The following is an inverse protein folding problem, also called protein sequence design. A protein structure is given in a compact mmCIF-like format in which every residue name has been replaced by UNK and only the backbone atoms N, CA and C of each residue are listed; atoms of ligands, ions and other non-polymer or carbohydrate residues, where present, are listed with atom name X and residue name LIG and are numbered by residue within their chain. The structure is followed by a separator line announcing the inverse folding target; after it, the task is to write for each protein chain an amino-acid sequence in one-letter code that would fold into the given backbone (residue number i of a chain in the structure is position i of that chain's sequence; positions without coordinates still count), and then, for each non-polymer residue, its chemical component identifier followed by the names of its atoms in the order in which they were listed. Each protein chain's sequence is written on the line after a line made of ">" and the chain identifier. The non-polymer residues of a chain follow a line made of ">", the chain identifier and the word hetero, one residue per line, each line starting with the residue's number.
data_IF_623456256183
#
_entry.id   IF_623456256183
#
_cell.length_a   1.000
_cell.length_b   1.000
_cell.length_c   1.000
_cell.angle_alpha   90.00
_cell.angle_beta   90.00
_cell.angle_gamma   90.00
#
_symmetry.space_group_name_H-M   'P 1'
#
loop_
_entity.id
_entity.type
_entity.pdbx_description
1 polymer ?
#
# COMPACT_ATOMS: atom_id res chain seq x y z
N UNK A 1 49.05 -76.81 14.24
CA UNK A 1 49.74 -75.56 12.72
C UNK A 1 48.56 -75.19 11.78
N UNK A 2 48.05 -73.87 11.78
CA UNK A 2 47.49 -73.08 10.58
C UNK A 2 45.97 -72.92 11.22
N UNK A 3 45.60 -71.79 11.03
CA UNK A 3 44.12 -71.68 10.43
C UNK A 3 43.17 -70.66 11.21
N UNK A 4 43.48 -68.98 11.19
CA UNK A 4 42.77 -67.99 10.15
C UNK A 4 41.26 -67.89 10.06
N UNK A 5 40.91 -66.63 10.62
CA UNK A 5 40.51 -65.42 10.05
C UNK A 5 38.65 -65.62 9.85
N UNK A 6 38.43 -64.36 10.12
CA UNK A 6 37.20 -63.96 9.47
C UNK A 6 35.89 -63.98 10.56
N UNK A 7 35.03 -63.03 11.03
CA UNK A 7 34.64 -61.57 10.43
C UNK A 7 33.25 -62.72 9.94
N UNK A 8 31.97 -61.96 10.87
CA UNK A 8 31.49 -60.27 10.94
C UNK A 8 30.15 -60.45 11.52
N UNK A 9 29.91 -59.22 12.11
CA UNK A 9 28.32 -58.46 12.20
C UNK A 9 27.11 -58.96 13.16
N UNK A 10 26.87 -58.09 14.25
CA UNK A 10 25.35 -56.77 14.33
C UNK A 10 24.01 -58.21 15.20
N UNK A 11 24.14 -57.35 16.53
CA UNK A 11 22.93 -56.63 16.65
C UNK A 11 22.45 -56.43 18.07
N UNK A 12 22.62 -55.38 18.51
CA UNK A 12 21.82 -54.20 18.59
C UNK A 12 20.69 -54.29 19.41
N UNK A 13 20.38 -53.91 20.66
CA UNK A 13 19.58 -53.39 21.81
C UNK A 13 19.75 -52.79 23.10
N UNK A 14 19.30 -51.16 22.66
CA UNK A 14 19.16 -50.59 23.87
C UNK A 14 18.51 -49.40 23.99
N UNK A 15 17.39 -49.70 24.75
CA UNK A 15 16.59 -48.46 25.22
C UNK A 15 17.00 -47.10 25.59
N UNK A 16 16.22 -46.37 25.35
CA UNK A 16 15.80 -44.85 26.49
C UNK A 16 14.30 -43.75 25.99
N UNK A 17 13.41 -44.78 27.06
CA UNK A 17 12.99 -43.05 27.97
C UNK A 17 12.47 -42.26 27.34
N UNK A 18 11.37 -41.77 27.79
CA UNK A 18 10.44 -40.94 27.60
C UNK A 18 10.67 -39.48 28.28
N UNK A 19 11.27 -38.28 27.14
CA UNK A 19 11.11 -37.16 27.84
C UNK A 19 9.69 -36.01 27.64
N UNK A 20 8.77 -35.94 28.48
CA UNK A 20 7.70 -35.11 27.72
C UNK A 20 8.10 -33.34 27.97
N UNK A 21 7.23 -32.46 26.41
CA UNK A 21 7.86 -31.53 26.29
C UNK A 21 6.37 -30.66 26.86
N UNK A 22 6.55 -29.55 28.07
CA UNK A 22 5.95 -28.61 28.27
C UNK A 22 6.26 -27.77 27.49
N UNK A 23 5.15 -27.32 26.49
CA UNK A 23 5.22 -25.67 25.73
C UNK A 23 4.52 -24.67 26.25
N UNK A 24 4.69 -23.80 27.05
CA UNK A 24 4.48 -22.84 27.96
C UNK A 24 4.67 -21.51 26.15
N UNK A 25 3.84 -21.73 25.67
CA UNK A 25 3.58 -20.09 24.97
C UNK A 25 2.71 -19.38 25.29
N UNK A 26 3.89 -18.30 25.50
CA UNK A 26 3.21 -17.41 25.94
C UNK A 26 2.41 -16.48 24.82
N UNK A 27 1.65 -15.72 25.49
CA UNK A 27 0.47 -14.91 24.43
C UNK A 27 1.30 -14.25 23.85
N UNK A 28 1.60 -14.01 22.40
CA UNK A 28 2.03 -12.69 21.40
C UNK A 28 0.79 -12.45 21.31
N UNK A 29 0.58 -10.87 21.84
CA UNK A 29 -0.07 -10.23 21.59
C UNK A 29 0.06 -9.24 20.35
N UNK A 30 -0.55 -10.21 19.16
CA UNK A 30 -0.36 -9.48 17.89
C UNK A 30 -1.35 -8.48 18.01
N UNK A 31 -1.35 -7.41 17.37
CA UNK A 31 -2.32 -6.40 17.15
C UNK A 31 -3.61 -7.27 16.40
N UNK A 32 -4.70 -7.45 16.87
CA UNK A 32 -5.63 -8.13 15.79
C UNK A 32 -6.00 -7.42 14.79
N UNK A 33 -5.70 -6.85 13.88
CA UNK A 33 -6.60 -6.53 12.54
C UNK A 33 -7.71 -6.70 12.74
N UNK A 34 -8.74 -6.00 13.22
CA UNK A 34 -9.97 -6.40 13.33
C UNK A 34 -10.38 -6.49 11.37
N UNK A 35 -10.37 -7.58 10.87
CA UNK A 35 -10.63 -7.37 9.21
C UNK A 35 -12.59 -7.69 9.22
N UNK A 36 -12.84 -6.46 9.59
CA UNK A 36 -14.14 -6.33 9.01
C UNK A 36 -14.39 -6.61 7.59
N UNK A 37 -15.05 -7.11 7.47
CA UNK A 37 -15.16 -7.68 5.65
C UNK A 37 -16.21 -7.40 5.00
N UNK A 38 -15.77 -5.52 4.99
CA UNK A 38 -16.16 -4.46 4.30
C UNK A 38 -15.49 -4.67 2.87
N UNK A 39 -16.37 -4.43 1.72
CA UNK A 39 -15.62 -3.98 0.64
C UNK A 39 -14.70 -3.24 -0.10
N UNK A 40 -13.53 -3.19 -0.62
CA UNK A 40 -12.59 -2.69 -0.88
C UNK A 40 -12.95 -1.43 -1.69
N UNK A 41 -12.65 -0.08 -1.77
CA UNK A 41 -12.80 0.57 -3.37
C UNK A 41 -12.76 0.28 -4.30
N UNK A 42 -11.48 -0.81 -4.47
CA UNK A 42 -11.15 -1.25 -5.92
C UNK A 42 -11.70 -2.40 -6.06
N UNK A 43 -12.71 -2.45 -5.42
CA UNK A 43 -13.72 -3.95 -5.72
C UNK A 43 -14.95 -3.29 -6.46
N UNK A 44 -15.54 -2.08 -6.35
CA UNK A 44 -16.76 -1.12 -6.58
C UNK A 44 -15.97 -0.23 -8.12
N UNK A 45 -14.73 0.58 -7.81
CA UNK A 45 -13.91 1.57 -8.85
C UNK A 45 -12.74 0.57 -9.39
N UNK A 46 -13.01 0.69 -10.89
CA UNK A 46 -11.22 0.49 -11.36
C UNK A 46 -10.32 1.37 -10.73
N UNK A 47 -8.96 0.70 -10.04
CA UNK A 47 -8.21 1.27 -9.20
C UNK A 47 -7.17 0.71 -10.59
N UNK A 48 -6.94 -0.17 -11.36
CA UNK A 48 -5.76 -0.53 -12.33
C UNK A 48 -4.97 0.35 -12.63
N UNK A 49 -5.65 1.75 -12.73
CA UNK A 49 -4.35 2.26 -13.19
C UNK A 49 -3.75 3.49 -11.88
N UNK A 50 -3.88 3.54 -10.75
CA UNK A 50 -3.89 4.04 -9.80
C UNK A 50 -3.19 3.33 -8.88
N UNK A 51 -1.64 3.89 -8.47
CA UNK A 51 -1.68 3.53 -6.60
C UNK A 51 -2.22 5.27 -5.58
N UNK A 52 -2.00 4.69 -4.30
CA UNK A 52 -2.41 5.84 -2.94
C UNK A 52 -1.70 6.12 -2.39
N UNK A 53 -1.30 7.64 -2.29
CA UNK A 53 -0.37 8.28 -1.20
C UNK A 53 -1.71 8.24 0.09
N UNK A 54 -0.93 7.67 0.93
CA UNK A 54 -1.68 7.51 2.62
C UNK A 54 -1.16 8.18 3.22
N UNK A 55 -1.66 9.44 4.51
CA UNK A 55 -1.57 9.85 5.43
C UNK A 55 -0.84 9.46 6.59
N UNK A 56 -0.32 8.00 6.71
CA UNK A 56 0.39 7.19 7.65
C UNK A 56 1.44 6.89 7.62
N UNK A 57 2.58 6.11 8.49
CA UNK A 57 3.79 5.22 8.32
C UNK A 57 3.56 4.41 9.18
N UNK A 58 2.79 3.48 8.57
CA UNK A 58 2.65 2.01 9.06
C UNK A 58 4.17 1.17 9.21
N UNK A 59 5.09 1.14 8.27
CA UNK A 59 6.38 0.95 8.23
C UNK A 59 7.62 1.62 9.13
N UNK A 60 7.03 2.81 9.45
CA UNK A 60 7.76 3.59 10.49
C UNK A 60 9.36 3.96 9.74
N UNK A 61 9.13 4.17 8.59
CA UNK A 61 10.54 4.71 7.96
C UNK A 61 10.48 6.08 8.04
N UNK A 62 9.61 6.79 8.68
CA UNK A 62 9.31 8.42 8.30
C UNK A 62 8.73 9.17 7.26
N UNK A 63 8.15 8.70 6.82
CA UNK A 63 7.35 8.92 5.25
C UNK A 63 6.06 8.18 5.04
N UNK A 64 5.12 9.12 4.45
CA UNK A 64 3.78 8.64 4.19
C UNK A 64 3.82 7.64 2.69
N UNK A 65 2.98 6.40 3.43
CA UNK A 65 3.01 5.22 3.21
C UNK A 65 2.19 4.83 1.67
N UNK A 66 2.65 4.94 0.88
CA UNK A 66 2.50 4.29 -0.50
C UNK A 66 1.05 2.72 -0.78
N UNK A 67 0.21 2.55 -1.35
CA UNK A 67 -0.12 1.17 -2.15
C UNK A 67 -0.77 1.35 -3.74
N UNK A 68 0.30 0.52 -4.33
CA UNK A 68 0.69 -0.02 -5.26
C UNK A 68 -1.17 -0.39 -5.81
N UNK A 69 -1.09 -0.53 -7.23
CA UNK A 69 -2.66 -0.62 -8.02
C UNK A 69 -2.65 -1.93 -7.71
N UNK A 70 -2.04 -3.33 -7.54
CA UNK A 70 -2.03 -4.52 -7.63
C UNK A 70 -2.75 -4.46 -5.93
N UNK A 71 -2.17 -4.22 -5.00
CA UNK A 71 -2.94 -3.99 -4.25
C UNK A 71 -3.97 -3.03 -3.48
N UNK A 72 -4.12 -2.14 -4.45
CA UNK A 72 -5.10 -1.20 -4.66
C UNK A 72 -6.41 -1.46 -4.55
N UNK A 73 -6.58 -2.67 -5.44
CA UNK A 73 -7.94 -3.48 -5.89
C UNK A 73 -8.27 -4.17 -4.50
N UNK A 74 -8.04 -4.55 -3.36
CA UNK A 74 -8.20 -4.83 -1.85
C UNK A 74 -8.06 -4.42 -0.87
N UNK A 75 -7.51 -3.19 -1.09
CA UNK A 75 -6.72 -2.14 -0.26
C UNK A 75 -8.05 -1.52 0.67
N UNK A 76 -8.44 -1.25 1.67
CA UNK A 76 -8.94 -0.35 2.34
C UNK A 76 -8.20 0.47 3.92
N UNK A 77 -8.50 1.34 4.34
CA UNK A 77 -7.63 1.88 5.43
C UNK A 77 -8.78 2.71 6.24
N UNK A 78 -9.23 2.45 7.23
CA UNK A 78 -10.47 2.52 7.95
C UNK A 78 -9.89 4.17 8.28
N UNK A 79 -10.89 5.42 8.03
CA UNK A 79 -10.78 6.79 8.60
C UNK A 79 -10.14 7.30 6.84
N UNK A 80 -9.16 6.82 6.27
CA UNK A 80 -8.18 7.30 5.41
C UNK A 80 -8.98 7.19 3.71
N UNK A 81 -9.23 6.07 3.89
CA UNK A 81 -9.43 5.11 2.00
C UNK A 81 -10.38 3.95 2.33
N UNK A 82 -11.68 4.49 1.90
CA UNK A 82 -12.55 3.16 2.34
C UNK A 82 -14.01 3.80 1.21
N UNK A 83 -15.11 2.88 1.76
CA UNK A 83 -16.25 2.70 0.86
C UNK A 83 -17.24 3.23 1.95
N UNK A 84 -17.63 4.43 2.03
CA UNK A 84 -19.17 4.62 2.60
C UNK A 84 -19.95 3.29 2.68
N UNK A 85 -21.11 3.55 3.60
CA UNK A 85 -22.52 2.91 3.14
C UNK A 85 -23.29 2.88 1.82
N UNK A 86 -22.85 3.93 1.25
CA UNK A 86 -23.59 4.40 -0.27
C UNK A 86 -22.77 3.58 -1.33
N UNK A 87 -21.80 3.28 -0.88
CA UNK A 87 -20.46 2.41 -2.26
C UNK A 87 -19.67 3.61 -3.12
N UNK A 88 -20.08 4.96 -2.17
CA UNK A 88 -18.98 5.97 -2.74
C UNK A 88 -17.82 6.07 -2.00
N UNK A 89 -16.50 5.86 -2.75
CA UNK A 89 -14.88 5.67 -2.43
C UNK A 89 -14.93 7.24 -1.69
N UNK A 90 -14.41 7.10 -0.43
CA UNK A 90 -14.20 8.05 0.47
C UNK A 90 -12.24 8.47 0.61
N UNK A 91 -12.03 9.23 0.00
CA UNK A 91 -10.40 10.13 0.60
C UNK A 91 -10.91 10.89 2.03
N UNK A 92 -9.61 10.47 2.77
CA UNK A 92 -9.79 11.38 3.90
C UNK A 92 -8.43 11.86 4.57
N UNK A 93 -7.86 12.99 4.86
CA UNK A 93 -6.50 13.66 5.36
C UNK A 93 -6.94 14.21 7.13
N UNK A 94 -5.99 14.14 7.50
CA UNK A 94 -6.02 14.72 8.72
C UNK A 94 -4.70 16.02 8.95
N UNK A 95 -4.89 17.15 8.73
CA UNK A 95 -3.79 18.30 9.25
C UNK A 95 -2.68 17.87 9.87
N UNK A 96 -2.65 16.57 10.76
CA UNK A 96 -1.48 16.53 11.52
C UNK A 96 -1.14 14.80 11.31
N UNK A 97 -1.07 14.67 9.96
CA UNK A 97 -0.66 13.46 9.73
C UNK A 97 0.78 13.13 9.23
N UNK A 98 1.18 12.00 8.87
CA UNK A 98 2.53 11.71 7.76
C UNK A 98 2.41 12.61 6.38
N UNK A 99 3.47 12.94 5.88
CA UNK A 99 3.48 13.32 4.74
C UNK A 99 4.86 12.62 3.86
N UNK A 100 5.18 13.41 2.17
CA UNK A 100 5.84 12.98 1.88
C UNK A 100 7.23 13.63 2.23
N UNK A 101 8.75 13.69 1.89
CA UNK A 101 9.38 14.52 2.12
C UNK A 101 9.44 15.75 1.78
N UNK A 102 8.96 15.71 0.24
CA UNK A 102 8.59 17.12 -0.60
C UNK A 102 7.18 17.84 -0.39
N UNK A 103 6.58 17.65 0.21
CA UNK A 103 5.33 18.19 1.10
C UNK A 103 4.77 18.47 2.67
N UNK A 104 4.52 19.46 2.97
CA UNK A 104 3.70 19.80 4.16
C UNK A 104 2.65 19.42 4.61
N UNK A 105 1.90 19.32 3.49
CA UNK A 105 0.58 19.05 3.87
C UNK A 105 0.08 17.21 3.53
N UNK A 106 -0.85 16.75 4.43
CA UNK A 106 -1.47 15.19 4.24
C UNK A 106 -2.16 15.37 2.82
N UNK A 107 -1.93 13.56 2.44
CA UNK A 107 -3.08 13.35 1.13
C UNK A 107 -3.30 11.71 1.90
N UNK A 108 -4.90 11.73 1.34
CA UNK A 108 -5.25 10.23 0.78
C UNK A 108 -5.50 10.35 -0.55
N UNK A 109 -4.51 10.58 -1.74
CA UNK A 109 -4.78 10.93 -3.35
C UNK A 109 -3.93 9.93 -4.15
N UNK A 110 -4.96 9.45 -5.28
CA UNK A 110 -4.57 8.84 -6.16
C UNK A 110 -4.04 9.37 -6.95
N UNK A 111 -2.62 8.70 -7.16
CA UNK A 111 -1.75 8.98 -8.71
C UNK A 111 -1.49 7.95 -9.55
N UNK A 112 -2.27 8.57 -10.97
CA UNK A 112 -2.19 7.76 -12.09
C UNK A 112 -1.19 7.30 -12.86
N UNK A 113 -0.96 5.41 -12.67
CA UNK A 113 -0.02 5.00 -12.94
C UNK A 113 -0.30 4.58 -14.45
N UNK A 114 0.55 3.96 -15.51
CA UNK A 114 0.59 3.28 -16.85
C UNK A 114 1.10 1.98 -16.84
N UNK A 115 0.46 1.19 -16.87
CA UNK A 115 0.93 -0.43 -16.39
C UNK A 115 1.33 -0.83 -17.85
N UNK A 116 2.96 -1.63 -17.99
CA UNK A 116 2.93 -2.24 -18.96
C UNK A 116 2.80 -3.47 -19.44
N UNK A 117 3.03 -4.04 -20.87
CA UNK A 117 2.66 -5.16 -20.99
C UNK A 117 2.54 -6.28 -20.31
N UNK A 118 3.10 -6.90 -19.77
CA UNK A 118 3.88 -7.47 -18.69
C UNK A 118 2.85 -7.32 -17.14
N UNK A 119 2.56 -6.36 -17.33
CA UNK A 119 1.46 -5.79 -15.40
C UNK A 119 2.36 -5.35 -15.05
N UNK A 120 3.29 -4.45 -15.06
CA UNK A 120 4.55 -3.74 -14.41
C UNK A 120 4.05 -2.39 -14.21
N UNK A 121 4.36 -1.86 -13.28
CA UNK A 121 4.34 -0.27 -13.44
C UNK A 121 5.87 0.40 -13.81
N UNK A 122 6.40 1.22 -14.84
CA UNK A 122 7.53 1.50 -15.00
C UNK A 122 8.62 2.35 -13.66
N UNK A 123 9.82 2.72 -13.76
CA UNK A 123 9.85 3.49 -12.70
C UNK A 123 9.77 5.01 -12.42
N UNK A 124 9.89 5.49 -12.29
CA UNK A 124 9.79 6.90 -12.09
C UNK A 124 10.37 7.74 -12.78
N UNK A 125 11.58 7.38 -13.44
CA UNK A 125 12.78 7.83 -14.52
C UNK A 125 12.33 7.95 -15.21
N UNK A 126 11.48 6.90 -15.82
CA UNK A 126 11.05 6.46 -17.21
C UNK A 126 9.22 7.10 -17.83
N UNK A 127 9.53 7.79 -18.56
CA UNK A 127 9.03 8.63 -19.67
C UNK A 127 7.33 7.80 -19.86
N UNK A 128 7.64 6.10 -19.67
CA UNK A 128 6.11 5.58 -19.91
C UNK A 128 5.33 5.12 -18.84
N UNK A 129 6.03 5.77 -17.47
CA UNK A 129 5.11 5.54 -16.28
C UNK A 129 4.24 7.15 -16.40
N UNK A 130 4.21 7.79 -17.52
CA UNK A 130 3.52 9.17 -17.54
C UNK A 130 2.58 9.79 -18.60
N UNK A 131 1.83 10.71 -19.23
CA UNK A 131 1.38 11.16 -20.32
C UNK A 131 2.56 12.12 -20.76
N UNK A 132 2.37 12.50 -22.08
CA UNK A 132 3.19 14.07 -22.50
C UNK A 132 1.38 14.59 -23.47
N UNK A 133 1.97 15.94 -23.50
CA UNK A 133 1.09 16.90 -24.30
C UNK A 133 1.67 16.68 -25.89
N UNK A 134 0.92 16.88 -26.77
CA UNK A 134 1.03 16.25 -28.49
C UNK A 134 1.96 17.41 -28.44
N UNK A 135 2.23 18.50 -27.78
CA UNK A 135 3.23 19.86 -27.93
C UNK A 135 4.55 19.11 -27.68
N UNK A 136 4.78 18.10 -26.92
CA UNK A 136 6.20 17.74 -26.32
C UNK A 136 7.01 16.54 -27.24
N UNK A 137 8.14 17.52 -27.57
CA UNK A 137 9.15 17.00 -28.98
C UNK A 137 9.57 15.55 -29.20
N UNK A 138 9.10 14.86 -28.10
CA UNK A 138 9.41 13.09 -27.85
C UNK A 138 8.11 12.35 -27.10
N UNK A 139 6.99 13.02 -27.64
CA UNK A 139 5.63 12.50 -27.37
C UNK A 139 5.30 11.01 -27.40
N UNK A 140 6.34 10.73 -27.84
CA UNK A 140 6.69 8.87 -28.58
C UNK A 140 6.64 8.41 -27.28
N UNK A 141 7.96 8.26 -26.29
CA UNK A 141 8.11 7.89 -25.44
C UNK A 141 7.37 7.98 -24.13
N UNK A 142 6.12 8.58 -24.31
CA UNK A 142 5.11 8.52 -23.13
C UNK A 142 4.10 7.79 -23.29
N UNK A 143 3.45 6.83 -22.09
CA UNK A 143 2.18 6.17 -22.14
C UNK A 143 1.43 6.46 -22.70
N UNK A 144 1.02 7.81 -22.61
CA UNK A 144 -0.16 8.16 -23.53
C UNK A 144 0.24 9.79 -23.77
N UNK A 145 -0.70 10.09 -24.76
CA UNK A 145 -1.07 11.34 -25.22
C UNK A 145 -2.45 11.98 -24.92
N UNK A 146 -1.91 13.02 -23.93
CA UNK A 146 -2.68 13.76 -23.38
C UNK A 146 -3.66 12.90 -22.22
N UNK A 147 -5.12 13.44 -21.71
CA UNK A 147 -5.43 12.86 -20.46
C UNK A 147 -7.11 13.67 -20.63
N UNK A 148 -7.68 12.84 -19.87
CA UNK A 148 -9.50 13.64 -19.30
C UNK A 148 -9.36 12.83 -17.82
N UNK A 149 -9.58 13.81 -17.11
CA UNK A 149 -9.83 13.15 -15.82
C UNK A 149 -11.36 13.53 -15.90
N UNK A 150 -12.05 12.83 -15.46
CA UNK A 150 -13.63 13.05 -14.91
C UNK A 150 -14.38 12.38 -13.82
N UNK A 151 -14.68 13.77 -12.70
CA UNK A 151 -15.43 13.11 -11.38
C UNK A 151 -16.59 13.20 -11.02
N UNK A 152 -17.32 12.87 -10.11
CA UNK A 152 -18.29 13.34 -9.17
C UNK A 152 -18.15 13.42 -8.00
N UNK A 153 -18.38 14.25 -7.55
CA UNK A 153 -17.83 14.30 -5.98
C UNK A 153 -19.01 15.11 -5.26
N UNK A 154 -18.42 14.95 -4.07
CA UNK A 154 -19.22 15.59 -2.38
C UNK A 154 -17.86 16.20 -2.16
N UNK A 155 -17.77 17.39 -1.54
CA UNK A 155 -17.15 17.38 -0.27
C UNK A 155 -18.05 17.34 1.09
N UNK A 156 -17.27 16.32 1.71
CA UNK A 156 -17.62 16.07 3.17
C UNK A 156 -17.21 17.01 4.27
N UNK A 157 -15.93 17.69 4.15
CA UNK A 157 -15.25 18.11 5.21
C UNK A 157 -14.02 19.05 4.84
N UNK A 158 -14.10 20.59 5.32
CA UNK A 158 -12.90 20.90 5.54
C UNK A 158 -12.52 20.89 6.27
N UNK A 159 -10.80 21.34 6.48
CA UNK A 159 -9.83 21.56 7.66
C UNK A 159 -10.66 23.09 8.45
N UNK A 160 -11.02 23.12 9.54
CA UNK A 160 -11.65 24.40 10.56
C UNK A 160 -10.13 24.85 11.01
N UNK A 161 -9.31 24.30 11.24
CA UNK A 161 -8.17 24.54 11.97
C UNK A 161 -6.87 24.04 11.55
N UNK A 162 -5.81 24.74 11.94
CA UNK A 162 -4.47 24.43 10.91
C UNK A 162 -3.61 23.44 11.76
N UNK A 163 -2.13 22.88 11.56
CA UNK A 163 -1.94 22.01 11.76
C UNK A 163 -0.59 22.71 12.84
N UNK A 164 -0.60 24.16 12.96
CA UNK A 164 -0.18 25.40 13.77
C UNK A 164 -1.33 26.15 14.21
N UNK A 165 -1.39 26.04 15.56
CA UNK A 165 -2.26 27.04 16.36
C UNK A 165 -2.24 28.71 16.02
N UNK A 166 -1.25 28.84 15.52
CA UNK A 166 -1.09 30.32 15.28
C UNK A 166 -1.27 30.82 13.40
N UNK A 167 -1.89 29.42 13.07
CA UNK A 167 -2.07 29.86 11.46
C UNK A 167 -3.41 29.56 11.66
N UNK A 168 -4.12 30.31 10.65
CA UNK A 168 -5.27 30.02 10.00
C UNK A 168 -5.55 28.79 9.20
N UNK A 169 -6.90 28.29 9.20
CA UNK A 169 -6.84 27.08 8.50
C UNK A 169 -7.41 27.38 7.29
N UNK A 170 -6.87 26.45 5.96
CA UNK A 170 -7.02 26.61 4.91
C UNK A 170 -8.25 26.48 3.52
N UNK A 171 -9.31 26.43 5.07
CA UNK A 171 -10.52 25.97 4.72
C UNK A 171 -11.18 25.57 3.15
N UNK A 172 -9.85 24.68 2.45
CA UNK A 172 -9.89 24.36 1.81
C UNK A 172 -9.59 22.49 1.28
N UNK A 173 -9.83 22.27 0.17
CA UNK A 173 -8.80 20.36 -0.40
C UNK A 173 -8.71 20.94 -1.66
N UNK A 174 -7.62 20.24 -2.10
CA UNK A 174 -7.42 20.01 -3.23
C UNK A 174 -8.43 18.42 -4.09
N UNK A 175 -8.93 18.91 -4.88
CA UNK A 175 -9.74 17.02 -5.76
C UNK A 175 -9.35 17.08 -6.81
N UNK A 176 -8.63 17.11 -7.57
CA UNK A 176 -7.46 17.23 -8.72
C UNK A 176 -6.64 17.77 -9.12
N UNK A 177 -5.69 17.31 -9.80
CA UNK A 177 -4.50 18.02 -10.23
C UNK A 177 -3.34 17.18 -11.51
N UNK A 178 -2.73 18.11 -12.56
CA UNK A 178 -1.83 17.42 -13.26
C UNK A 178 -0.42 17.66 -12.85
N UNK A 179 0.33 16.82 -12.44
CA UNK A 179 1.45 17.34 -11.38
C UNK A 179 2.73 17.22 -12.60
N UNK A 180 3.75 17.65 -12.59
CA UNK A 180 4.77 16.91 -13.39
C UNK A 180 5.82 17.40 -12.69
#
# INVERSE_FOLDING_TARGET
>A
MRSRDSLWLIAAMAAALTTGCSENSAPSSSPKRDASSKTAPGEVFDLSSWNILLPVDLDKDGKADRVDNEALSHYQLDEFFYLDDENNMVFAAANKAFTSPTSTNTRSELRQVYVGESGEVPSLDDPRNYFALASHPNSEDFAALGGRLTATLKVNHVSTNAKYGDKPPAYSVVVGQIHA
#
